data_IF_718715854258
#
_entry.id   IF_718715854258
#
_cell.length_a   1.000
_cell.length_b   1.000
_cell.length_c   1.000
_cell.angle_alpha   90.00
_cell.angle_beta   90.00
_cell.angle_gamma   90.00
#
_symmetry.space_group_name_H-M   'P 1'
#
loop_
_entity.id
_entity.type
_entity.pdbx_description
1 polymer ?
2 non-polymer ?
3 water ?
#
# COMPACT_ATOMS: atom_id res chain seq x y z
N UNK A 1 -39.46 42.68 -13.33
CA UNK A 1 -39.88 41.44 -12.70
C UNK A 1 -39.65 40.20 -13.58
N UNK A 2 -38.37 39.86 -13.85
CA UNK A 2 -38.07 38.56 -14.43
C UNK A 2 -38.01 37.50 -13.33
N UNK A 3 -38.82 36.46 -13.42
CA UNK A 3 -38.87 35.47 -12.34
C UNK A 3 -38.02 34.25 -12.65
N UNK A 4 -37.04 34.01 -11.78
CA UNK A 4 -36.09 32.90 -11.97
C UNK A 4 -36.74 31.54 -11.82
N UNK A 5 -36.47 30.64 -12.75
CA UNK A 5 -36.90 29.25 -12.64
C UNK A 5 -35.78 28.41 -12.04
N UNK A 6 -34.71 28.21 -12.80
CA UNK A 6 -33.56 27.44 -12.32
C UNK A 6 -32.49 28.37 -11.79
N UNK A 7 -31.98 28.09 -10.59
CA UNK A 7 -30.93 28.91 -10.02
C UNK A 7 -29.62 28.17 -10.03
N UNK A 8 -28.50 28.92 -10.19
CA UNK A 8 -27.19 28.28 -10.24
C UNK A 8 -26.89 27.55 -8.95
N UNK A 9 -26.39 26.33 -9.07
CA UNK A 9 -26.06 25.51 -7.91
C UNK A 9 -24.56 25.52 -7.66
N UNK A 10 -24.19 25.46 -6.39
CA UNK A 10 -22.79 25.38 -6.00
C UNK A 10 -22.16 24.11 -6.58
N UNK A 11 -20.98 24.26 -7.16
CA UNK A 11 -20.31 23.15 -7.83
C UNK A 11 -18.80 23.16 -7.63
N UNK A 12 -18.16 22.05 -7.99
CA UNK A 12 -16.72 21.89 -7.90
C UNK A 12 -16.16 21.44 -9.25
N UNK A 13 -14.96 21.93 -9.60
CA UNK A 13 -14.37 21.59 -10.90
C UNK A 13 -12.88 21.31 -10.78
N UNK A 14 -12.39 20.39 -11.60
CA UNK A 14 -10.96 20.06 -11.60
C UNK A 14 -10.20 21.07 -12.43
N UNK A 15 -9.04 21.47 -11.94
CA UNK A 15 -8.22 22.48 -12.61
C UNK A 15 -7.83 22.02 -14.01
N UNK A 16 -8.13 22.87 -14.98
CA UNK A 16 -7.82 22.61 -16.37
C UNK A 16 -9.05 22.27 -17.17
N UNK A 17 -10.08 21.79 -16.48
CA UNK A 17 -11.33 21.41 -17.13
C UNK A 17 -12.29 22.60 -17.26
N UNK A 18 -13.35 22.43 -18.03
CA UNK A 18 -14.38 23.45 -18.15
C UNK A 18 -15.51 23.18 -17.19
N UNK A 19 -16.14 24.22 -16.68
CA UNK A 19 -17.31 24.07 -15.83
C UNK A 19 -18.34 25.11 -16.21
N UNK A 20 -19.56 25.00 -15.70
CA UNK A 20 -20.61 25.96 -16.05
C UNK A 20 -21.62 26.22 -14.95
N UNK A 21 -22.16 27.43 -14.93
CA UNK A 21 -23.29 27.77 -14.08
C UNK A 21 -24.48 28.11 -14.98
N UNK A 22 -25.68 27.71 -14.57
CA UNK A 22 -26.86 28.07 -15.34
C UNK A 22 -27.95 28.68 -14.45
N UNK A 23 -28.50 29.82 -14.87
CA UNK A 23 -29.76 30.28 -14.31
C UNK A 23 -30.72 30.57 -15.45
N UNK A 24 -32.00 30.34 -15.20
CA UNK A 24 -33.03 30.54 -16.21
C UNK A 24 -34.23 31.29 -15.62
N UNK A 25 -34.76 32.23 -16.40
CA UNK A 25 -35.87 33.06 -15.96
C UNK A 25 -36.89 33.24 -17.07
N UNK A 26 -38.03 33.83 -16.73
CA UNK A 26 -39.08 34.14 -17.72
C UNK A 26 -39.87 35.38 -17.29
N UNK A 27 -39.93 36.38 -18.16
CA UNK A 27 -40.65 37.61 -17.83
C UNK A 27 -42.15 37.43 -17.97
N UNK A 28 -42.91 38.23 -17.23
CA UNK A 28 -44.36 38.25 -17.39
C UNK A 28 -44.73 38.90 -18.73
N UNK A 29 -43.82 39.71 -19.26
CA UNK A 29 -44.05 40.41 -20.52
C UNK A 29 -43.22 39.84 -21.66
N UNK A 30 -43.23 40.54 -22.80
CA UNK A 30 -42.47 40.13 -23.96
C UNK A 30 -41.27 41.06 -24.19
N UNK A 31 -41.02 41.93 -23.21
CA UNK A 31 -39.87 42.82 -23.24
C UNK A 31 -38.57 42.05 -23.03
N UNK A 32 -37.56 42.34 -23.87
CA UNK A 32 -36.29 41.61 -23.87
C UNK A 32 -35.62 41.57 -22.50
N UNK A 33 -34.92 40.47 -22.21
CA UNK A 33 -34.17 40.32 -20.96
C UNK A 33 -32.67 40.37 -21.20
N UNK A 34 -31.94 40.88 -20.21
CA UNK A 34 -30.48 40.94 -20.26
C UNK A 34 -29.88 40.16 -19.10
N UNK A 35 -28.96 39.26 -19.42
CA UNK A 35 -28.33 38.43 -18.39
C UNK A 35 -26.96 38.95 -17.99
N UNK A 36 -26.65 38.88 -16.70
CA UNK A 36 -25.34 39.29 -16.21
C UNK A 36 -24.86 38.30 -15.16
N UNK A 37 -23.54 38.19 -15.03
CA UNK A 37 -22.95 37.41 -13.97
C UNK A 37 -21.94 38.27 -13.24
N UNK A 38 -22.01 38.27 -11.92
CA UNK A 38 -21.09 39.06 -11.11
C UNK A 38 -20.38 38.14 -10.12
N UNK A 39 -19.06 38.02 -10.28
CA UNK A 39 -18.21 37.22 -9.41
C UNK A 39 -17.62 38.05 -8.26
N UNK A 40 -17.86 37.60 -7.02
CA UNK A 40 -17.42 38.32 -5.83
C UNK A 40 -17.82 39.80 -5.86
N UNK A 41 -19.01 40.07 -6.39
CA UNK A 41 -19.56 41.41 -6.57
C UNK A 41 -18.73 42.29 -7.52
N UNK A 42 -18.20 41.66 -8.56
CA UNK A 42 -17.50 42.38 -9.63
C UNK A 42 -17.64 41.60 -10.93
N UNK A 43 -18.40 42.15 -11.88
CA UNK A 43 -18.74 41.43 -13.11
C UNK A 43 -17.55 41.07 -13.98
N UNK A 44 -17.73 40.01 -14.74
CA UNK A 44 -16.76 39.64 -15.75
C UNK A 44 -17.13 40.34 -17.05
N UNK A 45 -16.36 41.36 -17.42
CA UNK A 45 -16.40 41.85 -18.77
C UNK A 45 -15.59 40.87 -19.58
N UNK A 46 -15.86 40.78 -20.88
CA UNK A 46 -15.21 39.77 -21.72
C UNK A 46 -15.53 38.36 -21.21
N UNK A 47 -16.76 38.19 -20.72
CA UNK A 47 -17.20 36.91 -20.19
C UNK A 47 -17.74 36.00 -21.27
N UNK A 48 -17.70 34.69 -21.03
CA UNK A 48 -18.20 33.70 -21.97
C UNK A 48 -19.61 33.27 -21.56
N UNK A 49 -20.61 33.90 -22.17
CA UNK A 49 -22.00 33.54 -21.93
C UNK A 49 -22.61 32.89 -23.16
N UNK A 50 -23.59 32.03 -22.93
CA UNK A 50 -24.33 31.37 -24.00
C UNK A 50 -25.80 31.35 -23.59
N UNK A 51 -26.69 31.69 -24.52
CA UNK A 51 -28.10 31.80 -24.19
C UNK A 51 -28.98 30.83 -24.96
N UNK A 52 -29.97 30.28 -24.26
CA UNK A 52 -30.88 29.30 -24.82
C UNK A 52 -32.31 29.75 -24.58
N UNK A 53 -33.23 29.28 -25.41
CA UNK A 53 -34.63 29.56 -25.17
C UNK A 53 -35.43 28.25 -25.21
N UNK A 54 -36.38 28.13 -24.28
CA UNK A 54 -37.26 26.97 -24.19
C UNK A 54 -38.68 27.36 -24.56
N UNK A 55 -39.37 26.49 -25.28
CA UNK A 55 -40.75 26.76 -25.65
C UNK A 55 -41.70 25.84 -24.92
N UNK A 56 -42.18 26.29 -23.76
CA UNK A 56 -43.10 25.50 -22.95
C UNK A 56 -44.53 25.91 -23.23
N UNK A 57 -45.35 24.96 -23.69
CA UNK A 57 -46.74 25.25 -24.00
C UNK A 57 -47.64 24.06 -23.71
N UNK A 62 -45.23 29.78 -22.27
CA UNK A 62 -44.18 30.49 -21.53
C UNK A 62 -42.83 30.43 -22.25
N UNK A 63 -42.18 31.58 -22.34
CA UNK A 63 -40.86 31.66 -22.95
C UNK A 63 -39.79 31.79 -21.88
N UNK A 64 -39.21 30.66 -21.49
CA UNK A 64 -38.12 30.63 -20.51
C UNK A 64 -36.78 30.78 -21.21
N UNK A 65 -35.98 31.75 -20.79
CA UNK A 65 -34.63 31.93 -21.33
C UNK A 65 -33.58 31.42 -20.32
N UNK A 66 -32.64 30.61 -20.79
CA UNK A 66 -31.57 30.09 -19.93
C UNK A 66 -30.23 30.67 -20.32
N UNK A 67 -29.46 31.09 -19.33
CA UNK A 67 -28.12 31.59 -19.61
C UNK A 67 -27.06 30.70 -18.96
N UNK A 68 -25.95 30.55 -19.67
CA UNK A 68 -24.89 29.68 -19.22
C UNK A 68 -23.58 30.45 -19.17
N UNK A 69 -23.00 30.53 -17.98
CA UNK A 69 -21.69 31.13 -17.82
C UNK A 69 -20.64 30.05 -18.00
N UNK A 70 -19.88 30.14 -19.08
CA UNK A 70 -18.81 29.19 -19.33
C UNK A 70 -17.53 29.64 -18.65
N UNK A 71 -16.94 28.75 -17.86
CA UNK A 71 -15.62 28.98 -17.31
C UNK A 71 -14.66 27.98 -17.93
N UNK A 72 -14.03 28.37 -19.04
CA UNK A 72 -13.11 27.47 -19.73
C UNK A 72 -11.78 27.37 -19.00
N UNK A 73 -11.19 26.17 -19.03
CA UNK A 73 -9.86 25.89 -18.47
C UNK A 73 -9.64 26.53 -17.10
N UNK A 74 -10.40 26.04 -16.12
CA UNK A 74 -10.44 26.63 -14.79
C UNK A 74 -9.09 26.65 -14.06
N UNK A 75 -8.80 27.77 -13.41
CA UNK A 75 -7.63 27.90 -12.56
C UNK A 75 -8.06 28.29 -11.16
N UNK A 76 -7.11 28.40 -10.24
CA UNK A 76 -7.42 28.83 -8.88
C UNK A 76 -7.96 30.25 -8.82
N UNK A 77 -7.69 31.05 -9.85
CA UNK A 77 -8.18 32.41 -9.91
C UNK A 77 -9.68 32.45 -10.11
N UNK A 78 -10.22 31.38 -10.69
CA UNK A 78 -11.66 31.29 -10.94
C UNK A 78 -12.45 31.03 -9.67
N UNK A 79 -11.73 30.62 -8.63
CA UNK A 79 -12.35 30.31 -7.35
C UNK A 79 -13.04 31.54 -6.78
N UNK A 80 -14.29 31.38 -6.37
CA UNK A 80 -15.05 32.49 -5.82
C UNK A 80 -16.54 32.21 -5.66
N UNK A 81 -17.31 33.29 -5.53
CA UNK A 81 -18.75 33.20 -5.32
C UNK A 81 -19.48 33.90 -6.47
N UNK A 82 -20.29 33.15 -7.20
CA UNK A 82 -20.94 33.66 -8.42
C UNK A 82 -22.44 33.91 -8.26
N UNK A 83 -22.96 34.87 -9.01
CA UNK A 83 -24.38 35.21 -8.98
C UNK A 83 -24.87 35.70 -10.34
N UNK A 84 -26.12 35.39 -10.65
CA UNK A 84 -26.71 35.79 -11.93
C UNK A 84 -27.70 36.94 -11.73
N UNK A 85 -27.66 37.93 -12.62
CA UNK A 85 -28.52 39.09 -12.54
C UNK A 85 -29.29 39.31 -13.84
N UNK A 86 -30.61 39.22 -13.77
CA UNK A 86 -31.46 39.36 -14.94
C UNK A 86 -32.19 40.68 -14.92
N UNK A 87 -32.09 41.43 -16.01
CA UNK A 87 -32.70 42.75 -16.07
C UNK A 87 -33.61 42.91 -17.29
N UNK A 88 -34.82 43.43 -17.08
CA UNK A 88 -35.69 43.86 -18.18
C UNK A 88 -36.07 45.33 -18.00
N UNK A 89 -37.19 45.75 -18.58
CA UNK A 89 -37.60 47.15 -18.48
C UNK A 89 -38.34 47.42 -17.18
N UNK A 90 -38.69 46.36 -16.45
CA UNK A 90 -39.31 46.50 -15.14
C UNK A 90 -38.27 46.69 -14.04
N UNK A 91 -37.60 45.61 -13.66
CA UNK A 91 -36.57 45.67 -12.63
C UNK A 91 -35.50 44.61 -12.83
N UNK A 92 -34.63 44.43 -11.83
CA UNK A 92 -33.58 43.41 -11.88
C UNK A 92 -33.78 42.33 -10.83
N UNK A 93 -33.61 41.08 -11.24
CA UNK A 93 -33.74 39.96 -10.32
C UNK A 93 -32.36 39.39 -9.99
N UNK A 94 -32.17 39.04 -8.72
CA UNK A 94 -30.89 38.52 -8.26
C UNK A 94 -31.02 37.05 -7.88
N UNK A 95 -30.00 36.26 -8.23
CA UNK A 95 -30.05 34.83 -8.03
C UNK A 95 -29.35 34.41 -6.76
N UNK A 96 -29.46 33.12 -6.43
CA UNK A 96 -28.70 32.55 -5.34
C UNK A 96 -27.21 32.68 -5.62
N UNK A 97 -26.42 32.68 -4.56
CA UNK A 97 -24.98 32.72 -4.71
C UNK A 97 -24.46 31.27 -4.81
N UNK A 98 -23.67 30.98 -5.84
CA UNK A 98 -23.09 29.65 -5.99
C UNK A 98 -21.56 29.72 -5.86
N UNK A 99 -21.03 28.91 -4.95
CA UNK A 99 -19.59 28.83 -4.72
C UNK A 99 -18.94 27.95 -5.80
N UNK A 100 -17.77 28.36 -6.25
CA UNK A 100 -16.95 27.50 -7.10
C UNK A 100 -15.63 27.19 -6.41
N UNK A 101 -15.39 25.91 -6.15
CA UNK A 101 -14.07 25.50 -5.65
C UNK A 101 -13.39 24.62 -6.69
N UNK A 102 -12.10 24.39 -6.51
CA UNK A 102 -11.32 23.68 -7.52
C UNK A 102 -10.61 22.42 -6.99
N UNK A 103 -10.47 21.44 -7.85
CA UNK A 103 -9.76 20.19 -7.57
C UNK A 103 -8.39 20.13 -8.23
N UNK A 104 -7.45 19.45 -7.58
CA UNK A 104 -6.23 19.04 -8.26
C UNK A 104 -5.94 17.58 -7.96
N UNK A 105 -5.87 16.78 -9.01
CA UNK A 105 -5.59 15.35 -8.89
C UNK A 105 -4.24 15.10 -8.23
N UNK A 106 -4.20 14.17 -7.26
CA UNK A 106 -2.97 13.81 -6.52
C UNK A 106 -1.85 13.32 -7.42
N UNK A 107 -0.62 13.72 -7.12
CA UNK A 107 0.55 13.27 -7.89
C UNK A 107 1.67 12.84 -6.94
N UNK A 108 2.20 11.64 -7.13
CA UNK A 108 3.24 11.11 -6.23
C UNK A 108 4.54 11.90 -6.29
N UNK A 109 5.11 12.18 -5.12
CA UNK A 109 6.45 12.78 -5.05
C UNK A 109 7.45 11.74 -4.54
N UNK A 110 6.97 10.81 -3.74
CA UNK A 110 7.79 9.70 -3.25
C UNK A 110 6.99 8.41 -3.34
N UNK A 111 7.57 7.38 -3.96
CA UNK A 111 6.92 6.08 -3.99
C UNK A 111 7.76 5.02 -3.31
N UNK A 112 7.11 4.00 -2.74
CA UNK A 112 7.85 2.88 -2.16
C UNK A 112 8.42 1.98 -3.24
N UNK A 113 9.59 1.40 -2.99
CA UNK A 113 10.20 0.48 -3.94
C UNK A 113 10.44 -0.87 -3.30
N UNK A 114 10.49 -1.90 -4.14
CA UNK A 114 10.76 -3.28 -3.72
C UNK A 114 12.04 -3.39 -2.87
N UNK A 115 11.93 -4.02 -1.71
CA UNK A 115 13.08 -4.25 -0.84
C UNK A 115 13.10 -5.66 -0.27
N UNK A 116 14.30 -6.13 0.09
CA UNK A 116 14.47 -7.44 0.70
C UNK A 116 15.12 -7.30 2.06
N UNK A 117 14.37 -7.68 3.09
CA UNK A 117 14.75 -7.37 4.46
C UNK A 117 14.82 -8.66 5.28
N UNK A 118 15.59 -8.63 6.39
CA UNK A 118 15.69 -9.79 7.28
C UNK A 118 14.63 -9.71 8.36
N UNK A 119 14.41 -10.81 9.06
CA UNK A 119 13.49 -10.79 10.20
C UNK A 119 14.05 -9.96 11.34
N UNK A 120 13.17 -9.51 12.23
CA UNK A 120 13.52 -8.76 13.44
C UNK A 120 14.14 -7.38 13.18
N UNK A 121 14.38 -7.03 11.92
CA UNK A 121 14.83 -5.69 11.58
C UNK A 121 13.64 -4.75 11.37
N UNK A 122 13.94 -3.52 10.98
CA UNK A 122 12.89 -2.52 10.74
C UNK A 122 12.82 -2.13 9.26
N UNK A 123 11.64 -2.27 8.67
CA UNK A 123 11.44 -1.95 7.26
C UNK A 123 10.82 -0.57 7.10
N UNK A 124 11.35 0.19 6.16
CA UNK A 124 10.92 1.56 5.94
C UNK A 124 10.28 1.74 4.55
N UNK A 125 9.13 2.40 4.51
CA UNK A 125 8.42 2.64 3.26
C UNK A 125 8.09 4.11 3.08
N UNK A 126 8.65 4.73 2.05
CA UNK A 126 8.38 6.14 1.80
C UNK A 126 7.17 6.28 0.88
N UNK A 127 6.33 7.27 1.15
CA UNK A 127 5.20 7.57 0.26
C UNK A 127 4.53 8.93 0.51
N UNK A 128 4.60 9.81 -0.48
CA UNK A 128 4.05 11.16 -0.35
C UNK A 128 3.42 11.68 -1.64
N UNK A 129 2.43 12.55 -1.51
CA UNK A 129 1.77 13.15 -2.67
C UNK A 129 1.31 14.58 -2.45
N UNK A 130 1.31 15.37 -3.52
CA UNK A 130 0.75 16.71 -3.52
C UNK A 130 -0.67 16.71 -4.08
N UNK A 131 -1.29 17.87 -4.09
CA UNK A 131 -2.61 18.00 -4.67
C UNK A 131 -3.49 18.87 -3.81
N UNK A 132 -4.62 19.29 -4.39
CA UNK A 132 -5.54 20.15 -3.68
C UNK A 132 -6.95 19.56 -3.70
N UNK A 133 -7.53 19.33 -2.51
CA UNK A 133 -6.88 19.53 -1.21
C UNK A 133 -5.83 18.44 -0.94
N UNK A 134 -5.02 18.64 0.09
CA UNK A 134 -3.96 17.70 0.38
C UNK A 134 -4.52 16.30 0.58
N UNK A 135 -3.94 15.34 -0.13
CA UNK A 135 -4.41 13.96 -0.14
C UNK A 135 -4.14 13.23 1.17
N UNK A 136 -4.99 12.25 1.48
CA UNK A 136 -4.75 11.33 2.59
C UNK A 136 -4.07 10.09 2.04
N UNK A 137 -3.13 9.53 2.80
CA UNK A 137 -2.42 8.32 2.38
C UNK A 137 -2.98 7.07 3.09
N UNK A 138 -3.32 6.06 2.30
CA UNK A 138 -3.83 4.81 2.84
C UNK A 138 -2.98 3.65 2.35
N UNK A 139 -3.00 2.56 3.11
CA UNK A 139 -2.14 1.41 2.85
C UNK A 139 -2.92 0.11 2.72
N UNK A 140 -2.39 -0.81 1.92
CA UNK A 140 -2.95 -2.15 1.80
C UNK A 140 -1.82 -3.15 1.69
N UNK A 141 -2.04 -4.37 2.18
CA UNK A 141 -1.14 -5.48 1.89
C UNK A 141 -1.92 -6.55 1.16
N UNK A 142 -1.45 -6.92 -0.03
CA UNK A 142 -2.12 -7.91 -0.87
C UNK A 142 -3.60 -7.60 -1.08
N UNK A 143 -3.92 -6.31 -1.20
CA UNK A 143 -5.26 -5.87 -1.52
C UNK A 143 -6.26 -5.82 -0.36
N UNK A 144 -5.75 -5.86 0.86
CA UNK A 144 -6.63 -5.92 2.02
C UNK A 144 -6.05 -5.30 3.28
N UNK A 145 -6.74 -5.47 4.39
CA UNK A 145 -6.32 -4.85 5.64
C UNK A 145 -5.92 -5.86 6.70
N UNK A 146 -6.32 -7.11 6.52
CA UNK A 146 -6.00 -8.12 7.53
C UNK A 146 -4.55 -8.58 7.36
N UNK A 147 -3.62 -7.67 7.63
CA UNK A 147 -2.21 -8.01 7.55
C UNK A 147 -1.51 -7.67 8.85
N UNK A 148 -0.60 -8.56 9.27
CA UNK A 148 -0.03 -8.57 10.63
C UNK A 148 0.50 -7.21 11.11
N UNK A 149 1.24 -6.46 10.29
CA UNK A 149 1.86 -5.23 10.79
C UNK A 149 0.81 -4.23 11.26
N UNK A 150 -0.34 -4.23 10.60
CA UNK A 150 -1.42 -3.37 11.04
C UNK A 150 -2.12 -3.96 12.25
N UNK A 151 -2.57 -5.21 12.12
CA UNK A 151 -3.28 -5.91 13.17
C UNK A 151 -2.48 -5.96 14.49
N UNK A 152 -1.15 -5.98 14.38
CA UNK A 152 -0.30 -6.06 15.55
C UNK A 152 0.34 -4.72 15.93
N UNK A 153 -0.21 -3.64 15.37
CA UNK A 153 0.22 -2.27 15.67
C UNK A 153 1.74 -2.07 15.61
N UNK A 154 2.37 -2.58 14.56
CA UNK A 154 3.82 -2.52 14.39
C UNK A 154 4.20 -1.65 13.22
N UNK A 155 3.18 -1.05 12.61
CA UNK A 155 3.41 -0.13 11.50
C UNK A 155 3.07 1.27 11.96
N UNK A 156 3.96 2.21 11.64
CA UNK A 156 3.82 3.57 12.11
C UNK A 156 4.25 4.55 11.04
N UNK A 157 4.15 5.84 11.35
CA UNK A 157 4.58 6.87 10.42
C UNK A 157 5.33 7.96 11.18
N UNK A 158 6.40 8.49 10.58
CA UNK A 158 7.08 9.66 11.12
C UNK A 158 6.14 10.86 10.98
N UNK A 159 6.10 11.72 12.00
CA UNK A 159 5.15 12.84 12.06
C UNK A 159 5.20 13.84 10.87
N UNK A 160 6.37 14.33 10.48
CA UNK A 160 6.44 15.39 9.49
C UNK A 160 7.33 15.09 8.29
N UNK A 161 7.74 13.82 8.13
CA UNK A 161 8.71 13.50 7.09
C UNK A 161 8.18 12.46 6.11
N UNK A 162 6.89 12.08 6.24
CA UNK A 162 6.24 11.20 5.25
C UNK A 162 6.88 9.82 5.10
N UNK A 163 7.41 9.28 6.18
CA UNK A 163 8.08 7.98 6.15
C UNK A 163 7.35 6.97 7.02
N UNK A 164 6.94 5.86 6.42
CA UNK A 164 6.29 4.79 7.17
C UNK A 164 7.28 3.70 7.50
N UNK A 165 7.12 3.09 8.66
CA UNK A 165 8.03 2.01 9.01
C UNK A 165 7.34 0.89 9.75
N UNK A 166 7.93 -0.31 9.64
CA UNK A 166 7.46 -1.47 10.38
C UNK A 166 8.55 -1.97 11.30
N UNK A 167 8.22 -2.13 12.58
CA UNK A 167 9.15 -2.69 13.55
C UNK A 167 9.05 -4.20 13.62
N UNK A 168 10.15 -4.86 13.97
CA UNK A 168 10.21 -6.31 14.21
C UNK A 168 9.57 -7.14 13.12
N UNK A 169 10.16 -7.08 11.93
CA UNK A 169 9.62 -7.73 10.75
C UNK A 169 9.44 -9.24 10.90
N UNK A 170 8.18 -9.68 10.86
CA UNK A 170 7.80 -11.08 10.84
C UNK A 170 7.94 -11.65 9.43
N UNK A 171 7.92 -12.96 9.32
CA UNK A 171 7.89 -13.61 8.01
C UNK A 171 6.59 -13.27 7.27
N UNK A 172 5.48 -13.20 8.01
CA UNK A 172 4.17 -12.98 7.41
C UNK A 172 3.94 -11.55 6.93
N UNK A 173 4.93 -10.69 7.14
CA UNK A 173 4.88 -9.32 6.66
C UNK A 173 5.21 -9.24 5.18
N UNK A 174 5.78 -10.31 4.64
CA UNK A 174 6.14 -10.35 3.24
C UNK A 174 4.89 -10.32 2.37
N UNK A 175 4.93 -9.51 1.32
CA UNK A 175 3.84 -9.44 0.38
C UNK A 175 3.85 -8.12 -0.37
N UNK A 176 2.84 -7.90 -1.21
CA UNK A 176 2.75 -6.65 -1.93
C UNK A 176 2.01 -5.58 -1.12
N UNK A 177 2.68 -4.46 -0.87
CA UNK A 177 2.08 -3.32 -0.19
C UNK A 177 1.67 -2.23 -1.19
N UNK A 178 0.40 -1.81 -1.10
CA UNK A 178 -0.10 -0.76 -1.98
C UNK A 178 -0.34 0.54 -1.24
N UNK A 179 0.32 1.58 -1.73
CA UNK A 179 0.13 2.93 -1.23
C UNK A 179 -0.95 3.64 -2.05
N UNK A 180 -1.97 4.19 -1.40
CA UNK A 180 -3.02 4.93 -2.13
C UNK A 180 -3.24 6.36 -1.65
N UNK A 181 -3.05 7.33 -2.55
CA UNK A 181 -3.32 8.74 -2.26
C UNK A 181 -4.67 9.19 -2.82
N UNK A 182 -5.54 9.72 -1.97
CA UNK A 182 -6.90 10.10 -2.38
C UNK A 182 -7.34 11.48 -1.87
N UNK A 183 -8.01 12.23 -2.75
CA UNK A 183 -8.76 13.40 -2.32
C UNK A 183 -10.11 13.45 -3.04
N UNK A 184 -10.72 14.63 -3.10
CA UNK A 184 -12.04 14.73 -3.70
C UNK A 184 -11.99 14.68 -5.22
N UNK A 185 -10.78 14.72 -5.79
CA UNK A 185 -10.63 14.64 -7.25
C UNK A 185 -10.50 13.20 -7.74
N UNK A 186 -9.66 12.42 -7.08
CA UNK A 186 -9.43 11.04 -7.49
C UNK A 186 -8.38 10.32 -6.68
N UNK A 187 -7.97 9.15 -7.16
CA UNK A 187 -7.01 8.33 -6.43
C UNK A 187 -5.90 7.86 -7.34
N UNK A 188 -4.72 7.72 -6.75
CA UNK A 188 -3.62 7.07 -7.43
C UNK A 188 -3.00 6.06 -6.48
N UNK A 189 -2.25 5.10 -7.01
CA UNK A 189 -1.65 4.09 -6.17
C UNK A 189 -0.37 3.52 -6.74
N UNK A 190 0.49 3.07 -5.83
CA UNK A 190 1.77 2.47 -6.19
C UNK A 190 2.03 1.21 -5.37
N UNK A 191 2.62 0.20 -6.01
CA UNK A 191 2.93 -1.07 -5.36
C UNK A 191 4.38 -1.15 -4.94
N UNK A 192 4.65 -1.90 -3.89
CA UNK A 192 6.01 -2.30 -3.56
C UNK A 192 6.02 -3.68 -2.91
N UNK A 193 6.86 -4.58 -3.41
CA UNK A 193 6.92 -5.93 -2.86
C UNK A 193 7.97 -6.02 -1.76
N UNK A 194 7.51 -6.42 -0.59
CA UNK A 194 8.39 -6.61 0.55
C UNK A 194 8.74 -8.10 0.64
N UNK A 195 10.03 -8.42 0.57
CA UNK A 195 10.47 -9.82 0.66
C UNK A 195 11.25 -10.01 1.93
N UNK A 196 10.86 -11.01 2.73
CA UNK A 196 11.47 -11.19 4.05
C UNK A 196 12.24 -12.50 4.18
N UNK A 197 13.52 -12.39 4.52
CA UNK A 197 14.37 -13.56 4.66
C UNK A 197 14.83 -13.77 6.10
N UNK A 198 15.32 -14.97 6.40
CA UNK A 198 15.81 -15.26 7.74
C UNK A 198 17.02 -16.17 7.64
N UNK A 199 18.08 -15.81 8.35
CA UNK A 199 19.27 -16.64 8.40
C UNK A 199 18.93 -17.97 9.07
N UNK A 200 19.59 -19.06 8.64
CA UNK A 200 19.35 -20.38 9.24
C UNK A 200 19.72 -20.41 10.70
N UNK A 201 18.91 -21.10 11.49
CA UNK A 201 19.14 -21.23 12.92
C UNK A 201 18.52 -22.52 13.38
N UNK A 202 18.81 -22.87 14.63
CA UNK A 202 18.36 -24.13 15.17
C UNK A 202 17.16 -23.90 16.08
N UNK A 203 16.12 -24.72 15.91
CA UNK A 203 14.92 -24.57 16.75
C UNK A 203 15.20 -25.07 18.15
N UNK A 204 15.51 -26.36 18.21
CA UNK A 204 15.90 -27.06 19.42
C UNK A 204 17.39 -27.38 19.31
N UNK A 205 18.15 -27.11 20.38
CA UNK A 205 19.59 -27.37 20.44
C UNK A 205 19.94 -28.80 20.06
N UNK A 206 21.11 -28.99 19.46
CA UNK A 206 21.59 -30.32 19.13
C UNK A 206 22.53 -30.84 20.23
N UNK A 207 22.06 -31.82 20.99
CA UNK A 207 22.80 -32.28 22.17
C UNK A 207 23.79 -33.40 21.87
N UNK A 208 24.85 -33.49 22.67
CA UNK A 208 25.76 -34.65 22.57
C UNK A 208 25.02 -35.90 23.00
N UNK A 209 25.42 -37.03 22.44
CA UNK A 209 24.79 -38.30 22.79
C UNK A 209 25.86 -39.31 23.17
N UNK A 210 25.46 -40.30 23.97
CA UNK A 210 26.33 -41.40 24.30
C UNK A 210 25.51 -42.68 24.29
N UNK A 211 25.82 -43.58 23.37
CA UNK A 211 25.13 -44.85 23.25
C UNK A 211 26.08 -46.04 23.31
N UNK A 212 25.50 -47.23 23.46
CA UNK A 212 26.28 -48.45 23.52
C UNK A 212 26.22 -49.20 22.19
N UNK A 213 27.27 -49.95 21.91
CA UNK A 213 27.34 -50.72 20.67
C UNK A 213 26.05 -51.54 20.51
N UNK A 214 25.44 -51.42 19.34
CA UNK A 214 24.25 -52.18 19.04
C UNK A 214 22.96 -51.40 19.25
N UNK A 215 23.01 -50.36 20.07
CA UNK A 215 21.86 -49.50 20.28
C UNK A 215 21.63 -48.59 19.08
N UNK A 216 20.56 -47.81 19.15
CA UNK A 216 20.18 -46.90 18.07
C UNK A 216 20.23 -45.47 18.57
N UNK A 217 20.83 -44.59 17.78
CA UNK A 217 20.90 -43.18 18.14
C UNK A 217 20.13 -42.33 17.12
N UNK A 218 19.54 -41.23 17.59
CA UNK A 218 18.79 -40.33 16.72
C UNK A 218 19.22 -38.89 16.94
N UNK A 219 19.62 -38.23 15.88
CA UNK A 219 20.02 -36.83 15.94
C UNK A 219 19.07 -35.98 15.13
N UNK A 220 18.44 -35.01 15.77
CA UNK A 220 17.52 -34.16 15.03
C UNK A 220 18.08 -32.78 14.84
N UNK A 221 17.93 -32.26 13.62
CA UNK A 221 18.42 -30.93 13.30
C UNK A 221 17.29 -30.10 12.71
N UNK A 222 16.41 -29.61 13.58
CA UNK A 222 15.22 -28.91 13.10
C UNK A 222 15.58 -27.46 12.79
N UNK A 223 15.77 -27.19 11.51
CA UNK A 223 16.27 -25.90 11.04
C UNK A 223 15.17 -24.98 10.54
N UNK A 224 15.29 -23.71 10.87
CA UNK A 224 14.38 -22.69 10.36
C UNK A 224 15.13 -21.73 9.47
N UNK A 225 14.43 -20.72 9.00
CA UNK A 225 15.03 -19.74 8.12
C UNK A 225 14.26 -19.71 6.82
N UNK A 226 14.45 -18.62 6.09
CA UNK A 226 13.84 -18.47 4.78
C UNK A 226 14.85 -17.85 3.83
N UNK A 227 15.05 -18.49 2.66
CA UNK A 227 14.42 -19.73 2.21
C UNK A 227 14.78 -20.94 3.07
N UNK A 228 13.91 -21.98 3.08
CA UNK A 228 14.15 -23.19 3.88
C UNK A 228 15.53 -23.74 3.63
N UNK A 229 16.35 -23.80 4.68
CA UNK A 229 17.76 -24.15 4.54
C UNK A 229 17.96 -25.60 4.09
N UNK A 230 18.95 -25.81 3.24
CA UNK A 230 19.36 -27.15 2.87
C UNK A 230 20.26 -27.69 3.98
N UNK A 231 19.97 -28.91 4.42
CA UNK A 231 20.72 -29.54 5.48
C UNK A 231 21.69 -30.61 4.96
N UNK A 232 22.96 -30.49 5.35
CA UNK A 232 23.94 -31.49 5.01
C UNK A 232 24.64 -31.99 6.27
N UNK A 233 24.81 -33.31 6.39
CA UNK A 233 25.48 -33.89 7.56
C UNK A 233 26.94 -34.26 7.32
N UNK A 234 27.75 -34.13 8.37
CA UNK A 234 29.18 -34.42 8.30
C UNK A 234 29.64 -35.24 9.51
N UNK A 235 30.54 -36.19 9.29
CA UNK A 235 31.22 -36.86 10.41
C UNK A 235 32.70 -36.52 10.37
N UNK A 236 33.22 -35.97 11.46
CA UNK A 236 34.53 -35.36 11.41
C UNK A 236 34.36 -34.12 10.56
N UNK A 237 35.21 -33.97 9.56
CA UNK A 237 35.10 -32.85 8.63
C UNK A 237 34.88 -33.33 7.21
N UNK A 238 34.46 -34.58 7.06
CA UNK A 238 34.10 -35.14 5.77
C UNK A 238 32.58 -35.40 5.73
N UNK A 239 31.99 -35.36 4.53
CA UNK A 239 30.55 -35.63 4.44
C UNK A 239 30.20 -37.04 4.91
N UNK A 240 29.04 -37.16 5.55
CA UNK A 240 28.61 -38.41 6.15
C UNK A 240 28.40 -39.52 5.14
N UNK A 241 29.17 -40.59 5.26
CA UNK A 241 29.01 -41.73 4.36
C UNK A 241 27.90 -42.63 4.90
N UNK A 242 26.85 -42.81 4.11
CA UNK A 242 25.67 -43.54 4.57
C UNK A 242 25.79 -45.05 4.35
N UNK A 243 25.18 -45.82 5.23
CA UNK A 243 25.20 -47.27 5.13
C UNK A 243 23.77 -47.82 5.20
N UNK A 244 23.64 -49.13 5.30
CA UNK A 244 22.35 -49.76 5.49
C UNK A 244 21.78 -49.39 6.86
N UNK A 245 22.67 -48.96 7.75
CA UNK A 245 22.32 -48.67 9.14
C UNK A 245 21.98 -47.21 9.36
N UNK A 246 22.18 -46.39 8.33
CA UNK A 246 21.91 -44.96 8.44
C UNK A 246 20.57 -44.65 7.79
N UNK A 247 19.81 -43.75 8.42
CA UNK A 247 18.52 -43.36 7.88
C UNK A 247 18.34 -41.84 7.91
N UNK A 248 17.77 -41.28 6.85
CA UNK A 248 17.44 -39.87 6.85
C UNK A 248 16.01 -39.64 6.40
N UNK A 249 15.35 -38.65 7.00
CA UNK A 249 14.09 -38.16 6.47
C UNK A 249 14.39 -37.33 5.22
N UNK A 250 13.41 -37.22 4.31
CA UNK A 250 13.64 -36.43 3.10
C UNK A 250 14.17 -35.01 3.34
N UNK A 251 13.73 -34.33 4.39
CA UNK A 251 14.22 -32.99 4.71
C UNK A 251 15.61 -33.00 5.33
N UNK A 252 16.13 -34.20 5.57
CA UNK A 252 17.44 -34.40 6.21
C UNK A 252 17.52 -33.90 7.66
N UNK A 253 16.37 -33.71 8.31
CA UNK A 253 16.38 -33.12 9.65
C UNK A 253 16.63 -34.17 10.71
N UNK A 254 16.03 -35.34 10.54
CA UNK A 254 16.23 -36.43 11.48
C UNK A 254 17.22 -37.45 10.95
N UNK A 255 18.30 -37.67 11.70
CA UNK A 255 19.31 -38.66 11.33
C UNK A 255 19.30 -39.80 12.33
N UNK A 256 19.06 -41.00 11.82
CA UNK A 256 19.06 -42.16 12.71
C UNK A 256 20.10 -43.17 12.28
N UNK A 257 20.90 -43.61 13.26
CA UNK A 257 21.84 -44.70 13.03
C UNK A 257 21.49 -45.91 13.90
N UNK A 258 21.10 -47.00 13.24
CA UNK A 258 20.80 -48.25 13.94
C UNK A 258 22.04 -49.12 14.10
N UNK A 259 22.06 -49.98 15.13
CA UNK A 259 23.16 -50.89 15.36
C UNK A 259 24.51 -50.20 15.42
N UNK A 260 24.60 -49.19 16.27
CA UNK A 260 25.81 -48.37 16.40
C UNK A 260 27.06 -49.24 16.56
N UNK A 261 28.16 -48.73 16.02
CA UNK A 261 29.40 -49.48 15.92
C UNK A 261 30.53 -48.53 16.31
N UNK A 262 31.68 -49.07 16.72
CA UNK A 262 32.79 -48.23 17.19
C UNK A 262 33.17 -47.14 16.19
N UNK A 263 33.18 -47.51 14.91
CA UNK A 263 33.49 -46.57 13.84
C UNK A 263 32.50 -45.39 13.80
N UNK A 264 31.32 -45.53 14.38
CA UNK A 264 30.33 -44.44 14.36
C UNK A 264 30.64 -43.30 15.32
N UNK A 265 31.48 -43.55 16.32
CA UNK A 265 31.84 -42.53 17.29
C UNK A 265 32.54 -41.36 16.61
N UNK A 266 32.31 -40.15 17.11
CA UNK A 266 32.91 -38.95 16.55
C UNK A 266 31.96 -37.76 16.53
N UNK A 267 32.39 -36.66 15.92
CA UNK A 267 31.59 -35.44 15.90
C UNK A 267 30.70 -35.38 14.67
N UNK A 268 29.40 -35.28 14.90
CA UNK A 268 28.43 -35.16 13.83
C UNK A 268 28.04 -33.70 13.65
N UNK A 269 28.25 -33.18 12.46
CA UNK A 269 28.03 -31.77 12.21
C UNK A 269 26.85 -31.55 11.29
N UNK A 270 25.96 -30.68 11.72
CA UNK A 270 24.78 -30.35 10.96
C UNK A 270 25.00 -29.03 10.26
N UNK A 271 25.06 -29.04 8.93
CA UNK A 271 25.30 -27.80 8.20
C UNK A 271 24.04 -27.27 7.53
N UNK A 272 23.60 -26.09 7.96
CA UNK A 272 22.38 -25.46 7.42
C UNK A 272 22.67 -24.23 6.56
N UNK A 273 22.29 -24.29 5.30
CA UNK A 273 22.58 -23.18 4.39
C UNK A 273 21.40 -22.68 3.58
N UNK A 274 21.36 -21.37 3.38
CA UNK A 274 20.55 -20.77 2.32
C UNK A 274 21.30 -19.60 1.71
N UNK A 275 20.60 -18.76 0.93
CA UNK A 275 21.26 -17.66 0.23
C UNK A 275 21.82 -16.59 1.19
N UNK A 276 21.41 -16.63 2.45
CA UNK A 276 21.86 -15.62 3.41
C UNK A 276 23.16 -15.98 4.12
N UNK A 277 23.37 -17.27 4.34
CA UNK A 277 24.55 -17.71 5.04
C UNK A 277 24.47 -19.16 5.48
N UNK A 278 25.42 -19.56 6.31
CA UNK A 278 25.47 -20.93 6.81
C UNK A 278 25.68 -20.96 8.31
N UNK A 279 24.86 -21.74 9.00
CA UNK A 279 25.10 -21.98 10.41
C UNK A 279 25.39 -23.47 10.62
N UNK A 280 26.11 -23.80 11.68
CA UNK A 280 26.45 -25.19 11.98
C UNK A 280 26.09 -25.56 13.41
N UNK A 281 25.64 -26.79 13.59
CA UNK A 281 25.43 -27.35 14.92
C UNK A 281 26.19 -28.66 15.02
N UNK A 282 26.73 -28.93 16.21
CA UNK A 282 27.58 -30.08 16.40
C UNK A 282 27.01 -31.02 17.43
N UNK A 283 27.23 -32.31 17.22
CA UNK A 283 26.90 -33.30 18.22
C UNK A 283 28.02 -34.32 18.35
N UNK A 284 28.51 -34.50 19.56
CA UNK A 284 29.53 -35.51 19.83
C UNK A 284 28.85 -36.83 20.18
N UNK A 285 29.09 -37.85 19.36
CA UNK A 285 28.53 -39.16 19.60
C UNK A 285 29.59 -40.08 20.18
N UNK A 286 29.43 -40.44 21.45
CA UNK A 286 30.39 -41.30 22.13
C UNK A 286 29.82 -42.70 22.23
N UNK A 287 30.68 -43.70 22.07
CA UNK A 287 30.21 -45.07 22.00
C UNK A 287 30.85 -45.89 23.10
N UNK A 288 30.02 -46.62 23.83
CA UNK A 288 30.47 -47.44 24.94
C UNK A 288 30.79 -48.83 24.43
N UNK A 289 32.08 -49.13 24.36
CA UNK A 289 32.55 -50.34 23.74
C UNK A 289 32.74 -51.46 24.79
N UNK A 290 32.12 -52.62 24.54
CA UNK A 290 32.31 -53.77 25.42
C UNK A 290 33.52 -54.56 24.96
N UNK A 291 33.57 -54.85 23.67
CA UNK A 291 34.70 -55.54 23.05
C UNK A 291 34.75 -55.21 21.55
N UNK A 292 35.94 -54.87 21.07
CA UNK A 292 36.10 -54.43 19.68
C UNK A 292 35.95 -55.59 18.69
N UNK A 293 36.44 -56.77 19.09
CA UNK A 293 36.43 -57.95 18.23
C UNK A 293 35.63 -59.09 18.83
#
# INVERSE_FOLDING_TARGET
KPQIITQPETTMAMVGKDIRFTCSAASSSSSPMTFAWKKDNEVLTNADMENFVHVHAQDGEVMEYTTILHLRQVTFGHEGRYQCVITNHFGSTYSHKARLTVNVLPSFTKTPHDITIRTTTMARLECAATGHPNPQIAWQKDGGTDFPAARERRMHVMPDDDVFFITDVKIDDAGVYSCTAQNSAGSISANATLTVLETPSLVVPLEDRVVSVGETVALQCKATGNPPPRITWFKGDRPLSLTERHHLTPDNQLLVVQNVVAEDAGRYTCEMSNTLGTERAHSQLSVLLENLY
#
